data_IF_999958372362
#
_entry.id   IF_999958372362
#
_cell.length_a   1.000
_cell.length_b   1.000
_cell.length_c   1.000
_cell.angle_alpha   90.00
_cell.angle_beta   90.00
_cell.angle_gamma   90.00
#
_symmetry.space_group_name_H-M   'P 1'
#
loop_
_entity.id
_entity.type
_entity.pdbx_description
1 polymer ?
#
# COMPACT_ATOMS: atom_id res chain seq x y z
N UNK A 1 12.37 -6.94 -1.42
CA UNK A 1 12.46 -7.27 -2.90
C UNK A 1 13.99 -6.81 -3.09
N UNK A 2 14.68 -8.09 -3.85
CA UNK A 2 15.93 -7.49 -3.97
C UNK A 2 16.56 -6.80 -5.83
N UNK A 3 17.70 -6.06 -5.60
CA UNK A 3 17.98 -5.01 -6.87
C UNK A 3 17.10 -6.01 -8.34
N UNK A 4 18.26 -7.30 -8.43
CA UNK A 4 17.66 -8.25 -9.99
C UNK A 4 15.82 -8.77 -9.60
N UNK A 5 14.97 -8.07 -8.79
CA UNK A 5 14.16 -8.41 -9.16
C UNK A 5 13.26 -7.44 -8.92
N UNK A 6 13.93 -6.30 -9.43
CA UNK A 6 12.75 -4.56 -10.06
C UNK A 6 12.82 -4.97 -11.40
N UNK A 7 11.54 -4.37 -11.74
CA UNK A 7 11.32 -4.18 -13.10
C UNK A 7 10.84 -2.68 -13.57
N UNK A 8 11.61 -2.75 -14.97
CA UNK A 8 11.35 -1.76 -15.51
C UNK A 8 12.73 -0.71 -15.01
N UNK A 9 13.30 -1.06 -14.47
CA UNK A 9 14.35 0.39 -13.78
C UNK A 9 16.00 -0.78 -14.10
N UNK A 10 16.34 -0.79 -15.73
CA UNK A 10 17.36 -1.83 -15.94
C UNK A 10 18.53 -1.04 -15.54
N UNK A 11 18.49 0.42 -16.02
CA UNK A 11 19.73 1.31 -16.33
C UNK A 11 20.13 1.31 -14.73
N UNK A 12 19.64 1.59 -13.94
CA UNK A 12 19.73 2.15 -12.52
C UNK A 12 20.43 0.76 -11.59
N UNK A 13 19.31 -0.59 -12.02
CA UNK A 13 20.03 -1.66 -11.47
C UNK A 13 21.14 -1.80 -11.72
N UNK A 14 21.32 -2.17 -13.13
CA UNK A 14 22.66 -2.56 -13.87
C UNK A 14 24.12 -1.58 -13.09
N UNK A 15 23.17 -0.49 -13.19
CA UNK A 15 24.68 0.39 -12.57
C UNK A 15 25.07 0.28 -11.13
N UNK A 16 24.06 0.08 -10.31
CA UNK A 16 24.34 -0.03 -9.02
C UNK A 16 24.88 -1.85 -8.63
N UNK A 17 24.46 -2.87 -9.49
CA UNK A 17 24.75 -4.00 -9.42
C UNK A 17 26.39 -3.93 -10.04
N UNK A 18 26.80 -3.18 -10.64
CA UNK A 18 28.10 -3.51 -11.14
C UNK A 18 29.04 -2.47 -10.27
N UNK A 19 28.73 -1.64 -9.57
CA UNK A 19 29.46 -0.59 -8.31
C UNK A 19 29.24 -1.60 -7.24
N UNK A 20 28.58 -2.23 -6.68
CA UNK A 20 28.81 -3.70 -5.72
C UNK A 20 29.59 -4.23 -5.90
N UNK A 21 29.58 -4.83 -7.15
CA UNK A 21 30.48 -6.35 -7.86
C UNK A 21 31.94 -5.73 -8.16
N UNK A 22 32.02 -4.44 -8.51
CA UNK A 22 33.77 -3.92 -9.03
C UNK A 22 34.03 -3.04 -7.45
N UNK A 23 33.14 -3.36 -6.39
CA UNK A 23 33.48 -2.33 -4.91
C UNK A 23 33.78 -1.23 -5.16
N UNK A 24 33.47 -0.79 -6.63
CA UNK A 24 33.33 0.92 -6.61
C UNK A 24 32.01 1.91 -6.41
N UNK A 25 31.48 1.38 -5.63
CA UNK A 25 30.01 1.99 -4.99
C UNK A 25 30.17 3.67 -4.42
N UNK A 26 29.86 4.35 -4.26
CA UNK A 26 30.26 5.81 -3.82
C UNK A 26 29.42 5.98 -2.86
N UNK A 27 30.33 6.52 -1.44
CA UNK A 27 29.61 6.67 -0.13
C UNK A 27 28.66 7.45 -0.44
N UNK A 28 28.24 7.97 -1.41
CA UNK A 28 27.16 8.93 -1.68
C UNK A 28 26.63 8.73 -2.64
N UNK A 29 24.95 8.47 -2.42
CA UNK A 29 24.28 8.25 -3.84
C UNK A 29 23.09 9.34 -3.67
N UNK A 30 22.74 9.89 -5.02
CA UNK A 30 20.87 10.47 -5.30
C UNK A 30 20.65 9.78 -6.16
N UNK A 31 19.84 9.24 -5.65
CA UNK A 31 18.56 8.22 -6.18
C UNK A 31 17.29 9.50 -6.47
N UNK A 32 17.28 10.22 -8.30
CA UNK A 32 15.97 10.70 -8.49
C UNK A 32 15.55 9.78 -9.90
N UNK A 33 14.40 10.53 -9.41
CA UNK A 33 13.24 10.25 -10.62
C UNK A 33 11.89 10.50 -10.10
N UNK A 34 10.77 10.00 -11.14
CA UNK A 34 9.23 10.65 -10.38
C UNK A 34 8.93 9.54 -9.39
N UNK A 35 7.95 10.25 -8.92
CA UNK A 35 7.60 9.35 -7.15
C UNK A 35 7.31 8.07 -7.43
N UNK A 36 7.18 7.25 -6.47
CA UNK A 36 6.76 5.39 -6.65
C UNK A 36 7.17 4.89 -7.71
N UNK A 37 8.30 5.40 -8.53
CA UNK A 37 8.69 4.62 -9.23
C UNK A 37 10.00 3.32 -8.80
N UNK A 38 9.71 2.97 -7.48
CA UNK A 38 10.71 2.34 -6.57
C UNK A 38 12.23 2.38 -6.72
N UNK A 39 12.46 3.73 -6.06
CA UNK A 39 13.49 4.60 -5.82
C UNK A 39 14.22 4.26 -4.13
N UNK A 40 13.40 3.94 -3.35
CA UNK A 40 13.24 3.59 -2.23
C UNK A 40 13.39 1.74 -2.04
N UNK A 41 13.00 1.21 -2.96
CA UNK A 41 12.81 -0.10 -3.10
C UNK A 41 14.17 -0.67 -3.54
N UNK A 42 14.62 0.49 -4.77
CA UNK A 42 16.06 -0.12 -5.03
C UNK A 42 17.31 0.39 -3.96
N UNK A 43 17.22 1.04 -2.99
CA UNK A 43 18.09 1.68 -1.85
C UNK A 43 17.98 0.49 -1.07
N UNK A 44 16.78 -0.18 -0.26
CA UNK A 44 16.59 -1.34 0.41
C UNK A 44 17.66 -2.76 -0.44
N UNK A 45 17.29 -2.98 -1.71
CA UNK A 45 18.01 -3.86 -2.26
C UNK A 45 19.11 -3.74 -2.76
N UNK A 46 19.86 -1.98 -2.51
CA UNK A 46 21.54 -2.28 -2.07
C UNK A 46 21.76 -2.77 -0.85
N UNK A 47 20.84 -2.26 0.07
CA UNK A 47 21.39 -2.76 1.34
C UNK A 47 21.56 -4.30 1.03
N UNK A 48 20.84 -4.99 0.96
CA UNK A 48 20.56 -6.68 0.68
C UNK A 48 21.98 -6.68 0.42
N UNK A 49 22.15 -6.58 -1.30
CA UNK A 49 23.56 -6.64 -1.44
C UNK A 49 24.72 -6.78 -0.68
N UNK A 50 24.76 -5.43 -0.38
CA UNK A 50 25.86 -5.02 0.42
C UNK A 50 25.94 -5.98 2.31
N UNK A 51 24.85 -6.04 2.77
CA UNK A 51 25.02 -6.59 3.84
C UNK A 51 24.68 -8.39 3.99
N UNK A 52 24.60 -8.94 3.02
CA UNK A 52 23.90 -10.33 2.82
C UNK A 52 25.08 -11.16 3.18
N UNK A 53 25.37 -12.34 4.07
CA UNK A 53 26.43 -12.87 4.05
C UNK A 53 26.02 -13.94 3.09
N UNK A 54 25.11 -14.45 2.79
CA UNK A 54 24.90 -15.58 2.30
C UNK A 54 24.74 -15.81 0.92
N UNK A 55 24.47 -14.78 0.23
CA UNK A 55 24.77 -14.08 -1.54
C UNK A 55 25.55 -12.00 -1.43
N UNK A 56 26.44 -12.54 -1.19
CA UNK A 56 27.48 -10.66 -1.22
C UNK A 56 27.50 -11.21 -2.14
N UNK A 57 26.78 -9.38 -2.65
CA UNK A 57 26.60 -8.47 -3.96
C UNK A 57 25.23 -8.79 -4.41
N UNK A 58 24.44 -9.17 -4.28
CA UNK A 58 23.41 -9.74 -4.71
C UNK A 58 21.99 -9.76 -3.60
N UNK A 59 22.66 -9.84 -2.34
CA UNK A 59 20.86 -10.72 -1.25
C UNK A 59 20.53 -12.00 -1.81
N UNK A 60 19.96 -12.59 -0.92
CA UNK A 60 19.38 -13.61 -0.55
C UNK A 60 17.72 -13.41 -0.41
N UNK A 61 17.55 -12.37 0.54
CA UNK A 61 15.97 -12.14 0.84
C UNK A 61 16.05 -13.08 2.07
N UNK A 62 16.58 -14.05 2.26
CA UNK A 62 15.81 -15.53 3.17
C UNK A 62 16.82 -15.35 4.43
N UNK A 63 18.07 -15.60 4.36
CA UNK A 63 18.80 -15.16 5.87
C UNK A 63 18.32 -14.24 6.63
N UNK A 64 19.15 -14.70 7.52
CA UNK A 64 18.59 -13.98 8.97
C UNK A 64 18.60 -11.87 8.86
N UNK A 65 19.95 -11.69 8.72
CA UNK A 65 20.17 -10.49 8.03
C UNK A 65 19.15 -9.77 7.05
N UNK A 66 18.71 -10.34 6.01
CA UNK A 66 17.86 -10.13 4.92
C UNK A 66 16.64 -9.79 5.98
N UNK A 67 15.86 -10.81 6.92
CA UNK A 67 14.83 -10.28 7.16
C UNK A 67 14.89 -9.55 8.13
N UNK A 68 15.95 -9.43 8.83
CA UNK A 68 16.01 -7.71 9.32
C UNK A 68 15.78 -6.95 9.00
N UNK A 69 16.77 -6.30 7.54
CA UNK A 69 16.59 -5.62 7.00
C UNK A 69 15.31 -5.15 6.50
N UNK A 70 14.12 -6.55 6.10
CA UNK A 70 12.80 -6.23 5.70
C UNK A 70 12.46 -5.76 6.95
N UNK A 71 12.26 -5.83 7.89
CA UNK A 71 11.85 -6.06 9.21
C UNK A 71 12.47 -4.36 9.80
N UNK A 72 13.29 -3.52 9.35
CA UNK A 72 13.45 -2.29 9.63
C UNK A 72 14.27 -2.42 10.82
N UNK A 73 15.10 -3.83 11.15
CA UNK A 73 15.53 -4.26 12.77
C UNK A 73 17.13 -4.15 12.47
N UNK A 74 17.71 -3.91 11.19
CA UNK A 74 18.99 -4.20 11.20
C UNK A 74 19.74 -2.82 11.55
N UNK A 75 20.91 -2.78 12.61
CA UNK A 75 21.52 -2.31 13.03
C UNK A 75 22.48 -0.91 12.01
N UNK A 76 22.85 -1.52 10.91
CA UNK A 76 23.74 -1.17 9.95
C UNK A 76 22.93 -0.58 8.87
N UNK A 77 21.37 -0.85 8.94
CA UNK A 77 20.44 -0.38 8.13
C UNK A 77 19.32 0.51 8.45
N UNK A 78 19.91 1.92 7.78
CA UNK A 78 18.16 3.32 8.79
C UNK A 78 17.51 3.45 7.28
N UNK A 79 16.21 3.40 7.42
CA UNK A 79 15.49 4.24 6.57
C UNK A 79 15.03 5.39 7.28
N UNK A 80 15.24 6.65 6.99
CA UNK A 80 14.75 7.69 7.29
C UNK A 80 13.98 8.56 6.42
N UNK A 81 12.37 9.26 7.14
CA UNK A 81 11.64 9.75 6.25
C UNK A 81 11.47 11.19 7.05
N UNK A 82 11.61 12.35 6.77
CA UNK A 82 10.93 13.52 7.52
C UNK A 82 10.07 13.25 8.96
N UNK A 83 10.16 13.67 9.76
CA UNK A 83 8.84 13.38 10.80
C UNK A 83 7.96 14.24 10.35
N UNK A 84 7.27 14.98 9.70
CA UNK A 84 6.21 16.28 8.99
C UNK A 84 6.94 16.43 7.69
N UNK A 85 6.82 17.69 7.14
CA UNK A 85 6.88 18.11 6.13
C UNK A 85 8.06 18.26 5.68
N UNK A 86 9.03 18.36 6.54
CA UNK A 86 10.29 18.47 6.89
C UNK A 86 11.63 17.53 7.25
N UNK A 87 12.82 17.47 6.88
CA UNK A 87 13.36 16.86 8.02
C UNK A 87 13.57 17.85 9.34
N UNK A 88 13.90 17.54 10.60
CA UNK A 88 13.91 18.23 11.34
C UNK A 88 15.35 18.08 11.63
N UNK A 89 16.36 19.02 12.47
CA UNK A 89 17.92 19.36 12.33
C UNK A 89 18.04 18.50 13.14
N UNK A 90 17.51 17.75 14.54
CA UNK A 90 17.87 16.53 15.06
C UNK A 90 17.96 15.74 13.98
N UNK A 91 17.50 14.95 13.56
CA UNK A 91 17.03 13.65 12.50
C UNK A 91 18.13 13.86 12.00
N UNK A 92 18.83 15.08 11.17
CA UNK A 92 20.03 14.89 10.32
C UNK A 92 21.44 15.16 11.18
N UNK A 93 21.30 15.38 12.21
CA UNK A 93 22.48 15.43 13.83
C UNK A 93 22.76 13.79 13.95
N UNK A 94 21.30 13.41 13.83
CA UNK A 94 21.23 11.55 14.12
C UNK A 94 22.13 10.88 13.18
N UNK A 95 21.70 11.31 11.75
CA UNK A 95 22.32 10.26 10.73
C UNK A 95 23.91 10.84 10.94
N UNK A 96 24.25 12.08 11.09
CA UNK A 96 25.88 12.30 11.38
C UNK A 96 26.62 11.44 12.25
N UNK A 97 25.92 11.25 13.96
CA UNK A 97 26.36 10.96 14.31
C UNK A 97 26.28 9.34 14.33
N UNK A 98 25.38 8.84 13.14
CA UNK A 98 25.81 7.21 13.36
C UNK A 98 26.74 6.92 11.89
N UNK A 99 26.57 8.03 11.00
CA UNK A 99 27.74 8.14 9.74
C UNK A 99 28.90 7.94 10.37
N UNK A 100 28.99 8.93 11.55
CA UNK A 100 30.82 8.83 11.77
C UNK A 100 31.26 7.71 12.70
N UNK A 101 30.38 6.65 12.62
CA UNK A 101 31.14 5.46 13.48
C UNK A 101 30.96 4.18 12.26
N UNK A 102 31.86 3.22 12.48
CA UNK A 102 32.19 2.31 11.57
C UNK A 102 30.84 1.21 11.47
N UNK A 103 30.27 0.68 10.47
CA UNK A 103 29.52 -0.26 10.80
C UNK A 103 29.48 -1.65 12.02
N UNK A 104 28.30 -1.61 12.89
CA UNK A 104 28.27 -2.78 13.94
C UNK A 104 28.77 -4.13 13.39
N UNK A 105 27.64 -4.67 12.49
CA UNK A 105 27.90 -5.63 12.66
C UNK A 105 28.00 -6.50 10.97
N UNK A 106 27.89 -5.48 10.07
CA UNK A 106 27.56 -6.01 8.58
C UNK A 106 29.00 -5.18 7.97
N UNK A 107 29.21 -5.61 6.78
CA UNK A 107 30.77 -5.67 5.89
C UNK A 107 30.46 -3.41 5.46
N UNK A 108 28.84 -3.17 5.74
CA UNK A 108 29.15 -2.19 5.48
C UNK A 108 27.23 -1.64 6.16
N UNK A 109 27.56 0.16 6.32
CA UNK A 109 26.21 0.62 6.77
C UNK A 109 25.71 1.49 5.55
N UNK A 110 24.03 1.37 5.41
CA UNK A 110 23.60 2.09 4.48
C UNK A 110 22.36 2.99 5.03
N UNK A 111 22.64 4.30 5.31
CA UNK A 111 21.60 5.33 5.50
C UNK A 111 20.68 6.05 3.95
N UNK A 112 19.49 5.62 4.43
CA UNK A 112 18.57 5.88 3.33
C UNK A 112 18.16 7.47 3.69
N UNK A 113 17.66 7.97 3.26
CA UNK A 113 16.99 9.79 3.21
C UNK A 113 15.79 10.15 2.61
N UNK A 114 14.83 8.93 3.13
CA UNK A 114 13.58 9.34 1.72
C UNK A 114 13.40 10.78 1.70
N UNK A 115 12.97 11.06 0.51
CA UNK A 115 12.26 12.40 0.24
C UNK A 115 13.53 13.66 0.70
N UNK A 116 14.68 13.12 0.48
CA UNK A 116 15.37 14.30 0.49
C UNK A 116 15.67 15.41 0.43
N UNK A 117 14.67 15.69 -0.89
CA UNK A 117 13.62 17.37 -1.21
C UNK A 117 13.45 18.05 0.16
N UNK A 118 13.14 17.28 1.14
CA UNK A 118 12.40 17.71 2.57
C UNK A 118 13.39 18.06 3.44
N UNK A 119 14.75 18.30 3.05
CA UNK A 119 15.96 18.60 4.12
C UNK A 119 15.72 20.30 3.85
N UNK A 120 15.97 20.99 4.99
CA UNK A 120 15.54 22.21 4.88
C UNK A 120 17.13 22.92 4.90
N UNK A 121 17.47 23.88 5.17
CA UNK A 121 18.69 24.30 4.93
C UNK A 121 19.96 23.64 5.88
N UNK A 122 19.63 23.48 7.41
CA UNK A 122 20.00 23.89 7.99
C UNK A 122 20.48 22.07 8.21
N UNK A 123 19.39 21.63 8.09
CA UNK A 123 19.61 20.16 8.26
C UNK A 123 20.63 19.84 6.53
N UNK A 124 19.97 20.16 5.71
CA UNK A 124 20.99 19.83 4.66
C UNK A 124 22.73 20.32 4.75
N UNK A 125 22.77 21.09 5.74
CA UNK A 125 24.34 21.77 6.07
C UNK A 125 24.62 20.78 7.32
N UNK A 126 23.93 20.10 8.27
CA UNK A 126 24.76 19.06 8.94
C UNK A 126 25.50 17.75 8.57
N UNK A 127 24.59 17.66 7.07
CA UNK A 127 25.19 16.62 5.94
C UNK A 127 26.10 16.83 5.22
N UNK A 128 26.77 17.91 5.22
CA UNK A 128 27.62 18.48 4.27
C UNK A 128 29.21 17.73 4.83
N UNK A 129 29.83 17.68 6.17
CA UNK A 129 31.11 16.76 6.25
C UNK A 129 30.76 15.80 6.17
N UNK A 130 29.89 14.96 6.58
CA UNK A 130 29.50 13.42 6.39
C UNK A 130 30.07 12.94 4.82
N UNK A 131 29.12 14.01 3.66
CA UNK A 131 29.74 13.91 2.30
C UNK A 131 31.20 14.14 1.76
N UNK A 132 31.61 15.00 2.75
CA UNK A 132 32.90 15.37 2.37
C UNK A 132 34.22 14.17 3.20
N UNK A 133 33.86 13.88 4.12
CA UNK A 133 34.63 13.49 5.03
C UNK A 133 33.95 11.92 5.40
N UNK A 134 33.65 10.65 4.81
CA UNK A 134 33.01 10.11 4.84
C UNK A 134 33.65 8.55 5.95
N UNK A 135 33.30 8.05 6.96
CA UNK A 135 33.66 7.67 7.58
C UNK A 135 33.68 5.86 6.67
N UNK A 136 35.14 5.52 6.36
CA UNK A 136 34.68 3.59 5.76
C UNK A 136 33.62 3.05 6.15
N UNK A 137 33.26 2.01 5.26
CA UNK A 137 32.19 1.17 5.24
C UNK A 137 30.29 1.99 5.40
N UNK A 138 30.50 3.28 5.15
CA UNK A 138 28.88 3.76 5.30
C UNK A 138 28.47 4.25 3.91
N UNK A 139 27.65 3.90 3.54
CA UNK A 139 26.83 4.44 2.48
C UNK A 139 25.74 5.71 3.02
N UNK A 140 25.66 6.67 1.86
CA UNK A 140 24.65 7.48 2.11
C UNK A 140 23.72 7.17 1.06
N UNK A 141 22.32 7.28 1.25
CA UNK A 141 21.51 7.03 0.02
C UNK A 141 20.04 8.10 0.26
N UNK A 142 20.81 9.15 -0.93
CA UNK A 142 19.46 10.36 -0.75
C UNK A 142 18.30 10.00 -1.89
N UNK A 143 17.21 9.97 -1.63
CA UNK A 143 15.99 9.56 -2.20
C UNK A 143 15.54 10.59 -2.54
N UNK A 144 15.35 11.17 -3.83
CA UNK A 144 14.15 12.53 -4.38
C UNK A 144 13.19 12.08 -5.19
N UNK A 145 12.49 12.81 -5.75
CA UNK A 145 11.53 13.27 -7.05
C UNK A 145 11.92 14.65 -7.60
N UNK A 146 12.11 15.47 -6.35
CA UNK A 146 12.42 16.96 -6.99
C UNK A 146 14.33 17.36 -6.75
N UNK A 147 15.09 16.89 -7.20
CA UNK A 147 16.37 16.88 -7.17
C UNK A 147 16.85 18.81 -6.90
N UNK A 148 15.96 19.80 -8.20
CA UNK A 148 16.80 20.56 -7.74
C UNK A 148 16.10 21.50 -6.37
N UNK A 149 15.51 21.05 -5.43
CA UNK A 149 15.54 21.27 -4.58
C UNK A 149 16.24 21.06 -3.06
N UNK A 150 17.49 20.30 -3.65
CA UNK A 150 18.23 20.05 -2.67
C UNK A 150 19.60 20.76 -2.99
N UNK A 151 19.71 21.61 -2.25
CA UNK A 151 20.85 22.15 -2.32
C UNK A 151 22.62 22.26 -3.07
N UNK A 152 22.70 22.65 -3.83
CA UNK A 152 24.38 22.67 -5.03
C UNK A 152 25.10 21.43 -4.26
N UNK A 153 25.25 22.08 -3.33
CA UNK A 153 26.33 21.51 -2.32
C UNK A 153 26.48 19.70 -1.95
N UNK A 154 25.01 19.81 -1.90
CA UNK A 154 24.93 17.99 -1.85
C UNK A 154 25.13 17.63 -2.86
N UNK A 155 24.09 17.93 -4.05
CA UNK A 155 24.16 17.35 -5.70
C UNK A 155 25.45 17.38 -6.38
N UNK A 156 26.54 17.92 -5.99
CA UNK A 156 27.73 17.79 -6.13
C UNK A 156 28.99 17.03 -5.89
N UNK A 157 28.43 16.15 -4.47
CA UNK A 157 29.21 15.82 -3.70
C UNK A 157 28.26 14.32 -3.50
N UNK A 158 26.86 13.59 -4.60
CA UNK A 158 26.64 12.40 -4.34
C UNK A 158 27.01 11.94 -6.04
N UNK A 159 26.54 10.73 -6.22
CA UNK A 159 26.57 10.32 -7.64
C UNK A 159 25.11 9.88 -7.95
N UNK A 160 24.84 10.76 -8.99
CA UNK A 160 23.31 10.36 -9.29
C UNK A 160 23.02 9.11 -9.88
N UNK A 161 21.99 8.73 -9.17
CA UNK A 161 21.34 7.26 -10.53
C UNK A 161 20.46 7.83 -11.07
N UNK A 162 19.68 7.55 -11.77
CA UNK A 162 18.69 8.37 -12.38
C UNK A 162 17.43 7.20 -12.53
N UNK A 163 15.75 7.42 -11.96
CA UNK A 163 14.98 6.21 -12.19
C UNK A 163 14.03 6.89 -13.14
N UNK A 164 13.59 6.37 -13.94
CA UNK A 164 12.52 6.84 -15.22
C UNK A 164 11.24 6.42 -14.42
N UNK A 165 10.11 7.19 -15.10
CA UNK A 165 9.13 6.61 -15.42
C UNK A 165 8.90 5.16 -15.46
N UNK A 166 8.12 4.51 -14.90
CA UNK A 166 7.56 2.56 -16.19
C UNK A 166 7.32 2.95 -16.78
N UNK A 167 7.41 2.05 -17.69
CA UNK A 167 6.81 1.73 -18.87
C UNK A 167 5.35 0.96 -18.92
N UNK A 168 4.28 1.32 -19.55
CA UNK A 168 3.24 0.32 -19.12
C UNK A 168 3.15 -0.95 -19.17
N UNK A 169 4.11 -1.92 -20.37
CA UNK A 169 4.31 -3.10 -19.72
C UNK A 169 5.11 -3.43 -18.06
N UNK A 170 5.83 -2.66 -17.80
CA UNK A 170 6.77 -2.97 -16.67
C UNK A 170 5.75 -2.87 -15.32
N UNK A 171 4.23 -2.04 -15.46
CA UNK A 171 3.44 -1.97 -14.88
C UNK A 171 2.56 -2.79 -14.76
N UNK A 172 2.04 -3.45 -15.68
CA UNK A 172 1.38 -4.16 -15.98
C UNK A 172 2.41 -6.14 -15.44
N UNK A 173 3.29 -5.58 -15.53
CA UNK A 173 3.71 -7.33 -15.07
C UNK A 173 3.97 -6.50 -13.68
N UNK A 174 4.03 -5.76 -12.84
CA UNK A 174 4.21 -5.49 -11.54
C UNK A 174 2.93 -6.01 -10.82
N UNK A 175 1.93 -5.21 -11.64
CA UNK A 175 -0.06 -5.56 -11.38
C UNK A 175 -0.42 -6.99 -11.01
N UNK A 176 0.23 -8.03 -12.40
CA UNK A 176 0.69 -9.36 -12.88
C UNK A 176 0.61 -10.55 -11.37
N UNK A 177 2.38 -10.17 -11.20
CA UNK A 177 2.98 -10.23 -9.95
C UNK A 177 2.13 -9.77 -8.53
N UNK A 178 1.23 -9.29 -8.20
CA UNK A 178 0.27 -8.91 -7.32
C UNK A 178 -1.29 -9.46 -7.11
N UNK A 179 -1.27 -10.44 -7.90
CA UNK A 179 -2.83 -11.41 -8.44
C UNK A 179 -3.47 -10.37 -9.26
N UNK A 180 -3.54 -9.36 -9.76
CA UNK A 180 -4.43 -8.38 -11.12
C UNK A 180 -4.74 -9.23 -12.20
N UNK A 181 -5.46 -9.33 -12.82
CA UNK A 181 -5.67 -10.19 -13.86
C UNK A 181 -5.29 -9.24 -14.72
N UNK A 182 -5.31 -9.82 -16.01
CA UNK A 182 -4.12 -9.29 -17.51
C UNK A 182 -5.07 -7.33 -18.00
N UNK A 183 -6.27 -7.86 -17.44
CA UNK A 183 -7.37 -6.70 -18.13
C UNK A 183 -7.21 -5.51 -17.32
N UNK A 184 -7.30 -6.08 -15.75
CA UNK A 184 -6.93 -5.31 -14.88
C UNK A 184 -5.77 -4.64 -14.42
N UNK A 185 -4.80 -5.25 -14.97
CA UNK A 185 -3.77 -4.87 -15.24
C UNK A 185 -3.19 -3.96 -16.18
N UNK A 186 -4.15 -4.20 -17.32
CA UNK A 186 -3.29 -3.15 -18.65
C UNK A 186 -4.50 -1.69 -18.59
N UNK A 187 -5.91 -1.89 -17.52
CA UNK A 187 -6.19 -0.80 -17.07
C UNK A 187 -5.61 0.08 -16.19
N UNK A 188 -5.49 -0.53 -15.05
CA UNK A 188 -4.48 0.34 -14.07
C UNK A 188 -3.25 0.80 -14.74
N UNK A 189 -2.55 0.35 -15.36
CA UNK A 189 -1.25 1.07 -15.87
C UNK A 189 -1.66 1.93 -16.75
N UNK A 190 -2.47 2.02 -17.65
CA UNK A 190 -3.16 3.46 -18.82
C UNK A 190 -2.87 4.41 -17.59
N UNK A 191 -3.61 4.39 -16.43
CA UNK A 191 -4.32 5.39 -15.42
C UNK A 191 -2.96 6.34 -14.52
N UNK A 192 -2.21 4.98 -14.61
CA UNK A 192 -0.88 4.85 -13.18
C UNK A 192 0.29 6.19 -13.85
N UNK A 193 0.43 6.53 -15.12
CA UNK A 193 1.78 7.64 -15.54
C UNK A 193 2.88 6.89 -15.20
N UNK A 194 3.37 5.61 -15.40
CA UNK A 194 4.61 5.36 -15.06
C UNK A 194 4.57 5.50 -13.16
N UNK A 195 4.11 5.18 -12.26
CA UNK A 195 3.98 5.40 -11.22
C UNK A 195 3.19 4.19 -10.35
N UNK A 196 4.33 3.03 -9.74
CA UNK A 196 3.56 1.97 -9.03
C UNK A 196 2.61 2.47 -8.41
N UNK A 197 2.69 3.63 -7.40
CA UNK A 197 1.44 4.12 -6.29
C UNK A 197 0.43 3.91 -6.75
N UNK A 198 0.57 4.63 -8.09
CA UNK A 198 -0.58 4.87 -8.48
C UNK A 198 -1.31 3.95 -9.38
N UNK A 199 -0.49 2.49 -9.87
CA UNK A 199 -1.18 1.54 -10.24
C UNK A 199 -1.50 0.92 -8.84
N UNK A 200 -0.84 1.04 -8.04
CA UNK A 200 -1.63 -0.02 -6.60
C UNK A 200 -3.15 0.81 -6.67
N UNK A 201 -3.00 1.96 -6.23
CA UNK A 201 -4.29 2.99 -6.20
C UNK A 201 -5.52 2.28 -6.95
N UNK A 202 -5.39 2.33 -8.04
CA UNK A 202 -6.23 2.27 -9.51
C UNK A 202 -6.74 0.65 -8.81
N UNK A 203 -5.79 -0.41 -8.87
CA UNK A 203 -6.34 -1.84 -8.79
C UNK A 203 -7.09 -1.51 -7.39
N UNK A 204 -6.85 -1.49 -6.07
CA UNK A 204 -7.30 -1.46 -5.56
C UNK A 204 -8.76 -0.53 -5.46
N UNK A 205 -8.79 0.63 -6.06
CA UNK A 205 -10.25 1.31 -6.50
C UNK A 205 -11.50 0.14 -6.78
N UNK A 206 -10.33 0.11 -8.75
CA UNK A 206 -11.09 -1.06 -9.07
C UNK A 206 -11.72 -2.57 -8.66
N UNK A 207 -10.89 -3.23 -7.30
CA UNK A 207 -11.04 -4.28 -6.49
C UNK A 207 -12.43 -3.68 -5.35
N UNK A 208 -11.99 -2.76 -5.30
CA UNK A 208 -13.42 -1.49 -4.39
C UNK A 208 -14.65 -2.17 -5.21
N UNK A 209 -14.62 -1.21 -6.36
CA UNK A 209 -15.97 -1.41 -6.82
C UNK A 209 -16.44 -2.97 -7.47
N UNK A 210 -15.78 -3.39 -7.60
CA UNK A 210 -15.57 -4.80 -7.73
C UNK A 210 -16.41 -5.47 -6.36
N UNK A 211 -16.43 -5.56 -5.24
CA UNK A 211 -16.85 -5.57 -4.15
C UNK A 211 -18.61 -4.52 -3.82
N UNK A 212 -18.33 -3.56 -3.85
CA UNK A 212 -19.34 -2.47 -4.35
C UNK A 212 -20.48 -3.41 -4.94
N UNK A 213 -20.11 -3.75 -6.03
CA UNK A 213 -20.90 -3.98 -7.24
C UNK A 213 -21.89 -5.62 -6.86
N UNK A 214 -20.92 -6.31 -6.19
CA UNK A 214 -21.78 -7.86 -5.58
C UNK A 214 -22.29 -7.06 -4.20
N UNK A 215 -22.38 -6.06 -3.19
CA UNK A 215 -23.03 -5.15 -2.51
C UNK A 215 -24.57 -5.05 -3.10
N UNK A 216 -24.36 -4.42 -3.73
CA UNK A 216 -25.69 -3.53 -4.55
C UNK A 216 -26.48 -4.91 -5.34
N UNK A 217 -25.60 -6.00 -5.54
CA UNK A 217 -26.23 -7.54 -6.54
C UNK A 217 -27.10 -7.61 -5.02
N UNK A 218 -26.47 -8.01 -4.02
CA UNK A 218 -27.34 -8.92 -2.44
C UNK A 218 -28.35 -7.75 -2.42
N UNK A 219 -28.34 -6.25 -2.08
CA UNK A 219 -29.37 -5.20 -1.55
C UNK A 219 -30.35 -5.54 -2.91
N UNK A 220 -30.30 -5.39 -3.91
CA UNK A 220 -31.62 -5.84 -4.81
C UNK A 220 -32.07 -6.71 -5.23
N UNK A 221 -31.39 -7.86 -4.80
CA UNK A 221 -32.13 -9.31 -4.64
C UNK A 221 -32.71 -9.33 -3.27
N UNK A 222 -32.45 -9.04 -2.37
CA UNK A 222 -33.32 -8.68 -1.08
C UNK A 222 -34.94 -8.14 -1.50
N UNK A 223 -34.50 -6.84 -2.39
CA UNK A 223 -35.56 -5.93 -2.80
C UNK A 223 -36.61 -6.30 -3.21
N UNK A 224 -36.35 -7.52 -4.10
CA UNK A 224 -36.87 -8.09 -5.34
C UNK A 224 -38.37 -8.75 -4.56
N UNK A 225 -39.33 -8.86 -4.96
CA UNK A 225 -40.69 -9.70 -4.24
C UNK A 225 -40.39 -10.77 -4.56
N UNK A 226 -39.70 -11.67 -5.34
CA UNK A 226 -39.79 -13.00 -5.34
C UNK A 226 -38.44 -13.40 -4.88
N UNK A 227 -38.22 -14.50 -4.13
CA UNK A 227 -37.51 -15.63 -3.69
C UNK A 227 -35.83 -16.08 -4.70
N UNK A 228 -36.28 -15.81 -6.08
CA UNK A 228 -35.35 -16.73 -6.87
C UNK A 228 -34.10 -15.81 -7.00
N UNK A 229 -34.42 -14.56 -7.14
CA UNK A 229 -32.65 -13.26 -6.65
C UNK A 229 -32.07 -14.27 -5.80
N UNK A 230 -32.77 -14.38 -4.61
CA UNK A 230 -31.86 -14.48 -3.41
C UNK A 230 -31.00 -15.70 -3.78
N UNK A 231 -31.66 -16.77 -4.25
CA UNK A 231 -30.98 -17.92 -4.73
C UNK A 231 -29.92 -18.11 -5.68
N UNK A 232 -30.38 -16.80 -6.95
CA UNK A 232 -29.17 -16.91 -7.74
C UNK A 232 -27.67 -16.02 -7.47
N UNK A 233 -28.64 -14.81 -6.15
CA UNK A 233 -27.39 -14.06 -6.01
C UNK A 233 -26.70 -14.82 -4.73
N UNK A 234 -27.04 -15.99 -4.06
CA UNK A 234 -25.87 -16.79 -3.37
C UNK A 234 -25.58 -17.78 -3.93
N UNK A 235 -26.23 -18.28 -4.89
CA UNK A 235 -25.78 -19.20 -5.93
C UNK A 235 -24.28 -18.94 -6.63
N UNK A 236 -23.99 -17.40 -6.90
CA UNK A 236 -22.60 -17.38 -7.49
C UNK A 236 -21.23 -17.64 -6.31
N UNK A 237 -21.69 -18.01 -5.35
CA UNK A 237 -20.78 -18.51 -4.16
C UNK A 237 -20.58 -19.81 -4.01
N UNK A 238 -20.86 -20.80 -4.83
CA UNK A 238 -20.98 -21.88 -4.79
C UNK A 238 -19.45 -22.89 -5.12
N UNK A 239 -18.90 -21.89 -5.81
CA UNK A 239 -17.13 -22.53 -5.90
C UNK A 239 -16.25 -22.02 -4.85
N UNK A 240 -15.05 -22.43 -5.05
CA UNK A 240 -13.82 -21.59 -3.61
C UNK A 240 -13.43 -20.91 -4.04
N UNK A 241 -13.71 -20.41 -5.35
CA UNK A 241 -12.31 -19.09 -6.04
C UNK A 241 -13.73 -17.64 -5.50
N UNK A 242 -15.05 -18.13 -5.91
CA UNK A 242 -16.32 -16.68 -5.78
C UNK A 242 -15.68 -16.46 -4.24
N UNK A 243 -15.80 -17.47 -3.01
CA UNK A 243 -15.73 -17.25 -1.84
C UNK A 243 -14.49 -16.70 -0.97
N UNK A 244 -13.54 -16.25 -1.82
CA UNK A 244 -12.31 -15.50 -1.48
C UNK A 244 -12.76 -13.81 -0.63
N UNK A 245 -13.72 -13.45 -1.46
CA UNK A 245 -13.59 -11.81 -1.57
C UNK A 245 -15.35 -11.40 -0.31
N UNK A 246 -15.76 -12.84 -0.37
CA UNK A 246 -17.32 -12.81 0.59
C UNK A 246 -16.84 -12.36 1.98
N UNK A 247 -15.87 -12.39 2.84
CA UNK A 247 -15.90 -11.52 4.30
C UNK A 247 -15.73 -10.14 3.80
N UNK A 248 -14.97 -9.58 2.50
CA UNK A 248 -14.80 -8.25 2.75
C UNK A 248 -16.35 -7.89 1.70
N UNK A 249 -16.87 -8.55 1.16
CA UNK A 249 -18.47 -7.95 0.90
C UNK A 249 -18.82 -7.97 1.75
N UNK A 250 -19.49 -8.97 3.09
CA UNK A 250 -20.07 -8.71 4.19
C UNK A 250 -19.85 -7.36 4.73
N UNK A 251 -18.25 -7.19 4.97
CA UNK A 251 -17.89 -6.17 5.69
C UNK A 251 -17.88 -5.03 5.10
N UNK A 252 -18.41 -4.71 4.25
CA UNK A 252 -18.96 -3.49 3.10
C UNK A 252 -20.49 -3.74 3.34
N UNK A 253 -21.03 -4.53 3.31
CA UNK A 253 -22.50 -4.32 3.74
C UNK A 253 -22.68 -4.04 5.27
N UNK A 254 -22.13 -4.83 6.03
CA UNK A 254 -22.16 -4.68 7.64
C UNK A 254 -21.91 -2.90 7.58
N UNK A 255 -20.92 -2.43 7.10
CA UNK A 255 -20.34 -0.85 7.14
C UNK A 255 -21.64 -0.11 6.72
N UNK A 256 -22.42 -0.69 5.39
CA UNK A 256 -23.55 0.49 5.16
C UNK A 256 -24.57 0.42 6.11
N UNK A 257 -25.25 -0.71 6.37
CA UNK A 257 -25.87 -0.77 7.36
C UNK A 257 -25.93 -0.03 8.88
N UNK A 258 -24.43 0.05 9.43
CA UNK A 258 -24.06 0.64 10.15
C UNK A 258 -23.96 2.26 10.19
N UNK A 259 -23.17 2.94 8.70
CA UNK A 259 -23.13 3.93 8.55
C UNK A 259 -24.33 4.56 8.08
N UNK A 260 -25.52 3.75 7.89
CA UNK A 260 -26.68 4.24 7.73
C UNK A 260 -27.40 4.54 8.90
N UNK A 261 -27.22 3.71 9.91
CA UNK A 261 -28.07 3.50 11.47
C UNK A 261 -27.45 4.82 11.95
N UNK A 262 -25.64 5.19 11.67
CA UNK A 262 -25.51 6.53 12.36
C UNK A 262 -25.92 7.95 11.89
N UNK A 263 -25.67 7.64 10.48
CA UNK A 263 -26.42 8.79 9.68
C UNK A 263 -28.01 9.38 10.57
N UNK A 264 -28.51 8.25 10.06
CA UNK A 264 -29.79 8.43 11.18
C UNK A 264 -30.00 8.68 12.69
N UNK A 265 -29.21 8.59 13.34
CA UNK A 265 -28.82 8.60 14.10
C UNK A 265 -28.69 10.13 14.74
N UNK A 266 -28.07 10.68 13.48
CA UNK A 266 -27.79 12.56 13.55
C UNK A 266 -26.01 12.45 14.33
N UNK A 267 -25.06 11.36 13.82
CA UNK A 267 -23.53 11.43 14.64
C UNK A 267 -23.15 10.83 13.43
N UNK A 268 -23.45 11.99 12.31
CA UNK A 268 -22.44 12.08 10.66
C UNK A 268 -20.77 11.79 10.86
N UNK A 269 -20.24 12.66 11.86
CA UNK A 269 -18.89 12.87 12.18
C UNK A 269 -18.24 11.25 12.59
N UNK A 270 -19.14 10.50 13.02
CA UNK A 270 -18.79 9.19 13.21
C UNK A 270 -18.80 8.60 11.64
N UNK A 271 -19.11 8.71 10.49
CA UNK A 271 -19.67 8.05 9.11
C UNK A 271 -18.14 7.37 8.59
N UNK A 272 -17.84 6.40 8.26
CA UNK A 272 -17.13 5.79 7.30
C UNK A 272 -16.94 5.96 5.89
N UNK A 273 -17.79 5.92 5.21
CA UNK A 273 -18.63 5.97 4.10
C UNK A 273 -18.58 7.13 3.29
N UNK A 274 -17.54 8.08 3.29
CA UNK A 274 -18.29 9.75 2.89
C UNK A 274 -18.42 9.50 1.67
N UNK A 275 -17.80 8.85 0.95
CA UNK A 275 -17.84 8.86 -0.34
C UNK A 275 -19.38 8.49 -1.03
N UNK A 276 -19.88 7.77 -0.27
CA UNK A 276 -21.34 7.33 -0.10
C UNK A 276 -22.82 8.11 0.45
N UNK A 277 -22.41 9.25 0.71
CA UNK A 277 -23.10 9.93 1.67
C UNK A 277 -24.56 10.07 1.05
N UNK A 278 -24.77 10.28 -0.02
CA UNK A 278 -26.41 10.79 -0.70
C UNK A 278 -26.67 9.26 -0.87
N UNK A 279 -26.45 7.87 -0.27
CA UNK A 279 -27.27 6.43 -0.35
C UNK A 279 -27.40 6.24 1.12
N UNK A 280 -26.44 7.00 2.12
CA UNK A 280 -26.92 6.95 3.40
C UNK A 280 -27.72 7.54 4.15
N UNK A 281 -28.01 8.76 3.14
CA UNK A 281 -28.87 10.01 3.88
C UNK A 281 -29.96 9.47 3.35
N UNK A 282 -30.46 8.77 2.16
CA UNK A 282 -31.34 7.94 1.35
C UNK A 282 -32.11 7.19 2.34
N UNK A 283 -31.21 5.97 3.14
CA UNK A 283 -31.37 4.86 4.37
C UNK A 283 -31.64 5.37 5.11
N UNK A 284 -31.07 6.49 5.83
CA UNK A 284 -31.14 6.69 6.97
C UNK A 284 -32.82 7.62 6.97
N UNK A 285 -32.96 8.46 6.04
CA UNK A 285 -34.37 9.36 5.61
C UNK A 285 -35.33 8.03 5.71
N UNK A 286 -35.12 7.35 4.81
CA UNK A 286 -36.78 5.95 4.98
C UNK A 286 -37.01 5.84 6.00
N UNK A 287 -35.68 5.18 6.82
CA UNK A 287 -35.72 4.75 8.01
C UNK A 287 -36.23 5.82 9.45
N UNK A 288 -36.13 6.99 8.77
CA UNK A 288 -36.63 7.86 9.99
C UNK A 288 -38.12 8.18 9.88
N UNK A 289 -37.93 7.62 8.54
CA UNK A 289 -39.44 8.29 8.27
C UNK A 289 -40.81 7.32 9.15
N UNK A 290 -40.30 5.87 8.52
CA UNK A 290 -40.98 4.68 9.04
C UNK A 290 -40.72 4.36 10.80
N UNK A 291 -39.70 5.47 11.39
CA UNK A 291 -39.80 5.20 12.69
C UNK A 291 -38.71 3.72 13.05
N UNK A 292 -38.20 3.03 11.76
CA UNK A 292 -37.52 1.70 11.59
C UNK A 292 -36.49 1.64 12.16
N UNK A 293 -35.39 2.90 13.15
CA UNK A 293 -34.07 2.72 12.83
C UNK A 293 -33.73 0.60 14.10
N UNK A 294 -34.74 0.20 14.21
CA UNK A 294 -34.81 -1.31 14.69
C UNK A 294 -34.50 -1.80 13.70
N UNK A 295 -34.84 -1.58 12.19
CA UNK A 295 -34.99 -2.61 10.68
C UNK A 295 -33.02 -2.31 10.72
N UNK A 296 -32.96 -0.94 10.48
CA UNK A 296 -31.16 -1.33 10.03
C UNK A 296 -30.15 -1.93 11.28
N UNK A 297 -30.94 -1.67 12.50
CA UNK A 297 -29.72 -2.53 13.17
C UNK A 297 -30.23 -3.84 12.93
N UNK A 298 -31.07 -4.46 12.60
CA UNK A 298 -31.68 -5.83 12.47
C UNK A 298 -30.46 -6.16 11.22
N UNK A 299 -30.64 -5.44 10.40
CA UNK A 299 -30.16 -5.72 9.42
C UNK A 299 -28.57 -5.71 9.54
N UNK A 300 -27.63 -5.08 10.28
CA UNK A 300 -26.86 -4.97 10.96
C UNK A 300 -26.43 -6.52 11.43
N UNK A 301 -27.20 -6.74 12.02
CA UNK A 301 -27.21 -8.10 12.77
C UNK A 301 -27.11 -9.09 12.28
N UNK A 302 -27.56 -9.29 11.05
CA UNK A 302 -28.45 -10.31 10.10
C UNK A 302 -26.98 -10.52 9.45
N UNK A 303 -26.12 -9.65 8.59
CA UNK A 303 -25.12 -9.66 8.58
C UNK A 303 -23.70 -10.08 9.13
N UNK A 304 -23.81 -9.59 10.35
CA UNK A 304 -22.72 -10.24 11.03
C UNK A 304 -22.75 -11.07 11.89
N UNK A 305 -24.30 -12.13 11.84
CA UNK A 305 -24.40 -13.16 11.55
C UNK A 305 -24.07 -14.41 10.40
N UNK A 306 -23.71 -14.03 9.28
CA UNK A 306 -23.40 -14.62 7.98
C UNK A 306 -21.93 -14.46 8.39
N UNK A 307 -21.83 -13.70 8.54
CA UNK A 307 -19.84 -13.81 8.92
C UNK A 307 -19.28 -14.60 9.34
N UNK A 308 -19.98 -14.34 10.88
CA UNK A 308 -19.74 -15.51 12.14
C UNK A 308 -19.97 -16.81 11.36
N UNK A 309 -21.47 -17.64 10.87
CA UNK A 309 -21.63 -18.49 10.31
C UNK A 309 -20.41 -18.72 9.34
N UNK A 310 -19.76 -18.03 8.58
CA UNK A 310 -18.80 -18.40 7.22
C UNK A 310 -17.28 -18.98 8.76
N UNK A 311 -17.22 -17.88 9.88
CA UNK A 311 -15.74 -18.33 10.45
C UNK A 311 -16.11 -19.81 10.58
N UNK A 312 -17.59 -20.22 10.85
CA UNK A 312 -17.69 -21.75 11.51
C UNK A 312 -17.94 -22.42 10.81
N UNK A 313 -17.26 -22.41 9.49
CA UNK A 313 -17.22 -23.50 8.83
C UNK A 313 -19.07 -23.83 8.35
N UNK A 314 -19.80 -23.21 8.11
CA UNK A 314 -21.28 -23.11 7.56
C UNK A 314 -21.16 -23.10 6.25
N UNK A 315 -22.17 -23.66 5.32
CA UNK A 315 -21.98 -23.61 3.66
C UNK A 315 -22.38 -22.41 3.26
N UNK A 316 -21.42 -21.76 2.66
CA UNK A 316 -21.66 -20.54 2.48
C UNK A 316 -22.50 -19.79 1.59
N UNK A 317 -23.54 -20.72 0.65
CA UNK A 317 -24.43 -20.68 -0.06
C UNK A 317 -26.28 -20.38 0.92
N UNK A 318 -25.77 -21.57 1.70
CA UNK A 318 -27.02 -21.40 2.79
C UNK A 318 -27.19 -20.30 3.68
N UNK A 319 -25.82 -19.93 4.03
CA UNK A 319 -25.64 -18.80 4.91
C UNK A 319 -25.68 -17.23 4.48
N UNK A 320 -25.85 -17.08 2.69
CA UNK A 320 -26.29 -16.41 2.67
C UNK A 320 -27.61 -16.24 2.02
N UNK A 321 -28.28 -17.22 1.50
CA UNK A 321 -29.44 -17.43 0.97
C UNK A 321 -30.41 -16.70 2.58
N UNK A 322 -29.84 -17.20 3.95
CA UNK A 322 -30.73 -17.11 5.04
C UNK A 322 -30.31 -15.93 5.31
N UNK A 323 -29.44 -15.17 5.21
CA UNK A 323 -28.89 -13.52 5.58
C UNK A 323 -29.93 -12.84 4.63
N UNK A 324 -29.85 -12.80 3.07
CA UNK A 324 -30.54 -12.37 2.27
C UNK A 324 -32.40 -12.49 2.35
N UNK A 325 -32.45 -13.70 2.69
CA UNK A 325 -34.28 -13.63 3.18
C UNK A 325 -34.25 -12.66 4.39
N UNK A 326 -33.78 -13.08 5.95
CA UNK A 326 -34.21 -11.82 6.72
C UNK A 326 -33.61 -10.38 6.11
N UNK A 327 -32.95 -9.94 5.27
CA UNK A 327 -32.80 -8.73 4.56
C UNK A 327 -33.82 -8.27 4.06
N UNK A 328 -34.73 -8.93 3.50
CA UNK A 328 -35.65 -8.97 2.22
C UNK A 328 -36.82 -8.06 3.31
N UNK A 329 -37.63 -8.29 4.27
CA UNK A 329 -38.28 -7.49 4.62
C UNK A 329 -38.00 -5.58 5.02
N UNK A 330 -36.34 -5.55 5.25
CA UNK A 330 -35.74 -4.43 5.35
C UNK A 330 -35.57 -3.38 4.00
N UNK A 331 -35.19 -4.57 3.08
CA UNK A 331 -34.97 -3.90 2.04
C UNK A 331 -35.85 -3.59 1.09
N UNK A 332 -36.89 -4.53 1.05
CA UNK A 332 -38.75 -3.96 0.64
C UNK A 332 -38.70 -2.40 1.07
N UNK A 333 -38.60 -1.77 2.26
CA UNK A 333 -39.19 -1.46 2.63
C UNK A 333 -38.37 0.13 2.25
N UNK A 334 -36.87 -0.19 1.87
CA UNK A 334 -35.77 0.71 1.47
C UNK A 334 -35.94 0.70 0.26
N UNK A 335 -36.31 -0.13 -0.23
CA UNK A 335 -36.63 0.12 -2.08
C UNK A 335 -37.76 0.97 -2.55
#
# INVERSE_FOLDING_TARGET
MLLREMVGQDRAVAMLQHAVASGRLAHACLFDGPESVGKRSAALGLAYALCCPEAPGLGCGTCDVCRRIEAGQHPDVLALAPAAQQYVVDQAREVVAIASTRPHEAPARILILDRADALNASSANCLLKTLEEPCPGNHLVLVTSAPDRLLATIRSRTQRVRFAALQPAALVEIATRKGATRAQAETAASLAGGQVGRLLQALESEAESTLWAVVDNFRKAAATRGIGAIFDAAGEFSDKESRQDLPEVLALLARLYRDALVTAAGAGDLVLLRDRANELETLAGRARKDYDLLALRSALREVVQASLALASNVNPVTALEKMLMDLKPLELVLA
#
